data_IF_975042527742
#
_entry.id   IF_975042527742
#
_cell.length_a   1.000
_cell.length_b   1.000
_cell.length_c   1.000
_cell.angle_alpha   90.00
_cell.angle_beta   90.00
_cell.angle_gamma   90.00
#
_symmetry.space_group_name_H-M   'P 1'
#
loop_
_entity.id
_entity.type
_entity.pdbx_description
1 polymer ?
#
# COMPACT_ATOMS: atom_id res chain seq x y z
N UNK A 1 -30.32 1.61 4.21
CA UNK A 1 -29.88 2.22 2.87
C UNK A 1 -28.66 2.05 2.74
N UNK A 2 -28.63 1.34 1.46
CA UNK A 2 -26.78 0.99 1.38
C UNK A 2 -26.27 1.90 0.32
N UNK A 3 -25.53 2.81 0.80
CA UNK A 3 -25.06 4.32 0.01
C UNK A 3 -23.82 3.14 -0.76
N UNK A 4 -24.08 2.94 -1.80
CA UNK A 4 -23.06 1.81 -2.81
C UNK A 4 -22.52 3.32 -3.36
N UNK A 5 -20.98 3.46 -2.38
CA UNK A 5 -20.15 4.86 -3.29
C UNK A 5 -19.40 4.02 -4.81
N UNK A 6 -20.38 4.64 -5.14
CA UNK A 6 -19.57 4.75 -6.92
C UNK A 6 -17.93 5.45 -6.74
N UNK A 7 -16.87 4.40 -6.01
CA UNK A 7 -16.18 5.18 -6.15
C UNK A 7 -15.73 4.62 -7.91
N UNK A 8 -15.08 6.09 -8.33
CA UNK A 8 -14.62 5.77 -9.92
C UNK A 8 -13.35 5.49 -10.03
N UNK A 9 -13.32 4.08 -10.17
CA UNK A 9 -12.42 3.64 -11.02
C UNK A 9 -11.43 4.07 -11.67
N UNK A 10 -10.64 4.69 -11.50
CA UNK A 10 -9.88 5.22 -12.17
C UNK A 10 -8.65 4.16 -13.11
N UNK A 11 -8.79 4.06 -13.88
CA UNK A 11 -8.38 2.91 -14.59
C UNK A 11 -6.78 3.03 -14.66
N UNK A 12 -6.28 2.29 -14.01
CA UNK A 12 -5.00 2.29 -13.65
C UNK A 12 -4.34 1.64 -15.24
N UNK A 13 -3.57 2.19 -15.94
CA UNK A 13 -2.76 1.62 -17.07
C UNK A 13 -1.15 0.98 -16.35
N UNK A 14 -0.49 -0.33 -16.82
CA UNK A 14 -0.14 -0.94 -16.91
C UNK A 14 1.17 -0.35 -17.70
N UNK A 15 2.39 0.62 -16.67
CA UNK A 15 3.58 1.28 -17.40
C UNK A 15 4.01 0.96 -18.70
N UNK A 16 4.17 -1.08 -18.35
CA UNK A 16 4.57 -1.63 -19.71
C UNK A 16 4.25 -1.76 -20.65
N UNK A 17 2.83 -2.74 -20.26
CA UNK A 17 1.85 -2.89 -21.13
C UNK A 17 1.02 -1.90 -22.29
N UNK A 18 0.90 -1.02 -21.24
CA UNK A 18 -0.09 -0.19 -22.22
C UNK A 18 -1.75 -0.30 -21.83
N UNK A 19 -2.10 -1.55 -20.69
CA UNK A 19 -3.24 -2.03 -21.11
C UNK A 19 -3.87 -2.04 -19.33
N UNK A 20 -4.97 -1.34 -19.24
CA UNK A 20 -5.99 -1.71 -18.03
C UNK A 20 -5.60 -2.65 -17.26
N UNK A 21 -5.34 -2.72 -15.67
CA UNK A 21 -4.73 -3.43 -14.36
C UNK A 21 -5.94 -3.71 -13.75
N UNK A 22 -5.55 -5.11 -13.14
CA UNK A 22 -7.04 -4.99 -12.47
C UNK A 22 -6.65 -5.30 -10.79
N UNK A 23 -7.56 -4.34 -10.04
CA UNK A 23 -7.56 -3.72 -8.81
C UNK A 23 -7.10 -4.93 -8.11
N UNK A 24 -6.59 -5.27 -6.94
CA UNK A 24 -6.25 -6.27 -6.38
C UNK A 24 -6.56 -5.32 -4.79
N UNK A 25 -7.34 -4.29 -4.28
CA UNK A 25 -7.68 -3.86 -3.29
C UNK A 25 -6.58 -3.64 -2.19
N UNK A 26 -6.78 -2.80 -0.99
CA UNK A 26 -5.73 -2.69 -0.54
C UNK A 26 -4.81 -3.77 0.45
N UNK A 27 -3.73 -3.57 0.13
CA UNK A 27 -2.51 -4.23 0.99
C UNK A 27 -1.84 -3.21 1.91
N UNK A 28 -2.57 -4.18 3.29
CA UNK A 28 -1.50 -3.42 4.35
C UNK A 28 -0.24 -3.93 4.67
N UNK A 29 0.80 -2.88 4.38
CA UNK A 29 2.67 -3.41 5.04
C UNK A 29 2.85 -2.80 5.66
N UNK A 30 3.37 -3.49 6.73
CA UNK A 30 4.17 -2.88 8.02
C UNK A 30 5.16 -2.23 7.52
N UNK A 31 5.34 -1.29 7.73
CA UNK A 31 6.90 -0.35 8.06
C UNK A 31 7.35 -0.54 9.15
N UNK A 32 8.77 -0.32 9.07
CA UNK A 32 9.19 -0.14 10.43
C UNK A 32 9.43 -2.01 11.02
N UNK A 33 10.31 -1.76 12.32
CA UNK A 33 10.46 -3.30 13.22
C UNK A 33 11.90 -3.12 13.14
N UNK A 34 12.80 -3.41 13.98
CA UNK A 34 13.92 -3.77 14.27
C UNK A 34 13.97 -5.62 14.59
N UNK A 35 14.98 -6.05 13.55
CA UNK A 35 14.88 -7.16 14.02
C UNK A 35 16.65 -7.93 14.55
N UNK A 36 16.30 -8.37 15.74
CA UNK A 36 17.55 -8.52 16.31
C UNK A 36 18.27 -7.19 17.59
N UNK A 37 19.57 -7.31 18.03
CA UNK A 37 20.11 -6.90 18.82
C UNK A 37 19.86 -5.50 19.52
N UNK A 38 19.68 -4.54 18.45
CA UNK A 38 18.80 -2.88 18.21
C UNK A 38 17.16 -3.31 19.44
N UNK A 39 16.76 -4.30 19.30
CA UNK A 39 15.71 -4.21 20.43
C UNK A 39 16.16 -4.17 21.94
N UNK A 40 16.55 -5.18 21.87
CA UNK A 40 17.96 -5.57 22.84
C UNK A 40 18.61 -4.24 23.52
N UNK A 41 18.82 -3.23 22.77
CA UNK A 41 19.98 -2.00 23.33
C UNK A 41 19.01 -0.85 23.37
N UNK A 42 17.91 -0.39 22.28
CA UNK A 42 17.06 0.44 22.56
C UNK A 42 15.53 0.44 23.15
N UNK A 43 15.48 -0.96 23.61
CA UNK A 43 13.92 -1.22 24.06
C UNK A 43 13.14 -0.65 22.62
N UNK A 44 11.67 0.25 23.95
CA UNK A 44 10.66 0.97 22.72
C UNK A 44 11.20 1.62 21.84
N UNK A 45 12.32 2.59 21.79
CA UNK A 45 12.41 3.57 21.03
C UNK A 45 13.09 2.50 19.72
N UNK A 46 13.28 1.66 19.63
CA UNK A 46 13.40 0.54 18.69
C UNK A 46 12.15 0.22 17.96
N UNK A 47 11.17 0.62 18.47
CA UNK A 47 9.66 0.35 17.65
C UNK A 47 8.83 2.35 17.27
N UNK A 48 9.67 2.94 17.61
CA UNK A 48 9.09 4.07 16.83
C UNK A 48 9.04 4.42 15.60
N UNK A 49 9.20 3.43 15.06
CA UNK A 49 9.21 3.51 13.30
C UNK A 49 8.23 2.48 12.64
N UNK A 50 7.80 1.49 13.57
CA UNK A 50 6.57 0.71 12.94
C UNK A 50 5.31 1.55 12.84
N UNK A 51 4.86 1.07 11.52
CA UNK A 51 3.38 1.84 11.25
C UNK A 51 2.67 0.54 10.04
N UNK A 52 1.56 0.93 9.98
CA UNK A 52 1.13 0.50 8.40
C UNK A 52 0.83 1.09 7.58
N UNK A 53 1.74 0.72 6.33
CA UNK A 53 1.38 1.80 5.39
C UNK A 53 0.19 0.67 4.37
N UNK A 54 -1.28 1.61 4.13
CA UNK A 54 -1.97 1.31 3.74
C UNK A 54 -2.07 1.20 2.12
N UNK A 55 -1.96 0.37 0.93
CA UNK A 55 -1.33 0.93 -0.61
C UNK A 55 -2.07 -0.04 -0.99
N UNK A 56 -3.06 0.58 -2.20
CA UNK A 56 -3.72 0.03 -3.58
C UNK A 56 -3.16 -0.69 -4.22
N UNK A 57 -3.16 -2.22 -4.55
CA UNK A 57 -2.21 -2.88 -5.25
C UNK A 57 -3.40 -3.29 -6.48
N UNK A 58 -2.07 -2.69 -8.06
CA UNK A 58 -3.10 -3.16 -9.09
C UNK A 58 -2.01 -4.46 -10.25
N UNK A 59 -2.99 -5.38 -10.41
CA UNK A 59 -1.75 -6.36 -11.06
C UNK A 59 -2.48 -6.53 -12.57
N UNK A 60 -1.23 -6.08 -13.81
CA UNK A 60 -1.12 -6.55 -15.10
C UNK A 60 -1.13 -7.73 -15.66
N UNK A 61 -2.67 -8.39 -15.81
CA UNK A 61 -2.72 -9.64 -16.21
C UNK A 61 -2.05 -10.20 -17.38
N UNK A 62 -1.84 -9.10 -18.16
CA UNK A 62 -0.17 -9.74 -19.77
C UNK A 62 0.60 -9.93 -18.88
N UNK A 63 1.51 -9.02 -17.90
CA UNK A 63 2.48 -9.20 -17.39
C UNK A 63 3.10 -9.56 -16.49
N UNK A 64 2.17 -9.59 -15.55
CA UNK A 64 2.46 -9.99 -14.19
C UNK A 64 2.81 -8.73 -13.28
N UNK A 65 3.34 -7.35 -14.05
CA UNK A 65 3.78 -5.92 -13.00
C UNK A 65 2.26 -5.87 -12.45
N UNK A 66 3.10 -5.49 -11.09
CA UNK A 66 2.43 -5.35 -9.43
C UNK A 66 2.49 -3.33 -9.28
N UNK A 67 1.81 -2.45 -9.44
CA UNK A 67 1.69 -1.08 -9.34
C UNK A 67 1.03 -0.66 -7.86
N UNK A 68 2.01 -0.48 -6.47
CA UNK A 68 1.27 -0.15 -5.64
C UNK A 68 1.27 1.42 -5.28
N UNK A 69 0.09 2.07 -4.80
CA UNK A 69 -0.20 3.83 -4.67
C UNK A 69 -0.83 3.83 -3.33
N UNK A 70 0.06 4.96 -2.83
CA UNK A 70 -0.88 5.14 -1.46
C UNK A 70 -2.67 5.75 -1.59
N UNK A 71 -2.96 4.88 -0.49
CA UNK A 71 -4.13 5.25 0.18
C UNK A 71 -4.67 6.23 0.44
N UNK A 72 -6.28 6.43 0.90
CA UNK A 72 -6.42 8.10 1.24
C UNK A 72 -5.90 8.13 2.81
N UNK A 73 -5.60 7.20 3.07
CA UNK A 73 -5.11 6.97 4.82
C UNK A 73 -3.84 7.82 4.84
N UNK A 74 -3.13 6.79 4.06
CA UNK A 74 -1.45 7.12 3.39
C UNK A 74 -1.08 8.33 3.29
N UNK A 75 -2.08 8.76 2.36
CA UNK A 75 -1.86 10.16 1.81
C UNK A 75 -1.53 11.20 2.47
N UNK A 76 -2.87 11.09 3.58
CA UNK A 76 -2.93 11.78 4.35
C UNK A 76 -2.30 12.29 5.52
N UNK A 77 -1.69 10.99 5.98
CA UNK A 77 -0.94 11.06 7.31
C UNK A 77 0.97 11.40 6.68
N UNK A 78 0.75 11.62 5.28
CA UNK A 78 2.09 12.04 4.66
C UNK A 78 2.00 14.16 4.38
N UNK A 79 0.91 14.69 4.94
CA UNK A 79 0.96 16.24 5.09
C UNK A 79 0.71 16.36 5.96
#
# INVERSE_FOLDING_TARGET
MSESTSQTILAVKCQSCNTAMVDMGDIPFRTGGTRGAAHLLFGDWAELGEGILHLDAFLCQNCGRVQLFADSQTRDSLR
#
